data_IF_910184315858
#
_entry.id   IF_910184315858
#
_cell.length_a   1.000
_cell.length_b   1.000
_cell.length_c   1.000
_cell.angle_alpha   90.00
_cell.angle_beta   90.00
_cell.angle_gamma   90.00
#
_symmetry.space_group_name_H-M   'P 1'
#
loop_
_entity.id
_entity.type
_entity.pdbx_description
1 polymer ?
#
# COMPACT_ATOMS: atom_id res chain seq x y z
N UNK A 1 12.27 40.85 -16.14
CA UNK A 1 13.71 40.53 -14.68
C UNK A 1 12.93 39.26 -14.41
N UNK A 2 14.11 38.17 -14.40
CA UNK A 2 13.92 36.95 -13.41
C UNK A 2 14.41 37.40 -12.00
N UNK A 3 12.99 37.36 -11.32
CA UNK A 3 13.86 37.32 -9.92
C UNK A 3 14.04 36.09 -9.47
N UNK A 4 15.28 36.27 -9.25
CA UNK A 4 16.08 35.87 -8.15
C UNK A 4 15.75 33.84 -7.81
N UNK A 5 15.48 33.38 -9.12
CA UNK A 5 14.96 31.80 -8.40
C UNK A 5 16.40 30.95 -8.38
N UNK A 6 16.20 30.53 -6.79
CA UNK A 6 17.39 29.92 -6.31
C UNK A 6 16.26 28.65 -6.04
N UNK A 7 16.42 27.22 -6.91
CA UNK A 7 16.14 26.06 -6.50
C UNK A 7 16.45 25.52 -5.35
N UNK A 8 18.17 25.84 -5.32
CA UNK A 8 18.82 24.70 -4.40
C UNK A 8 18.03 25.62 -2.50
N UNK A 9 18.15 26.66 -2.93
CA UNK A 9 17.75 27.59 -1.49
C UNK A 9 16.02 27.04 -0.73
N UNK A 10 15.24 26.91 -2.13
CA UNK A 10 14.06 26.18 -1.79
C UNK A 10 13.63 24.77 -1.68
N UNK A 11 14.68 23.92 -1.91
CA UNK A 11 14.97 22.59 -1.44
C UNK A 11 15.40 22.81 0.21
N UNK A 12 16.03 23.21 0.55
CA UNK A 12 16.68 23.55 1.69
C UNK A 12 15.95 23.63 2.67
N UNK A 13 15.23 24.78 2.56
CA UNK A 13 13.88 25.37 2.91
C UNK A 13 12.68 24.11 3.56
N UNK A 14 12.57 23.29 2.25
CA UNK A 14 11.32 22.67 2.01
C UNK A 14 12.00 21.34 3.02
N UNK A 15 13.24 20.58 3.06
CA UNK A 15 13.63 19.87 3.74
C UNK A 15 13.53 20.25 5.37
N UNK A 16 13.82 21.28 5.69
CA UNK A 16 13.87 21.40 6.98
C UNK A 16 12.59 21.37 7.84
N UNK A 17 11.31 21.35 7.01
CA UNK A 17 10.31 21.36 7.38
C UNK A 17 9.42 19.68 7.54
N UNK A 18 9.02 20.00 8.78
CA UNK A 18 7.81 18.80 9.29
C UNK A 18 7.17 18.23 7.94
N UNK A 19 6.58 17.27 7.71
CA UNK A 19 5.90 16.28 6.59
C UNK A 19 4.66 16.70 7.26
N UNK A 20 3.90 16.89 6.12
CA UNK A 20 2.46 17.48 5.94
C UNK A 20 2.32 18.37 5.56
N UNK A 21 0.66 19.11 5.66
CA UNK A 21 0.04 19.85 4.13
C UNK A 21 1.44 21.31 4.58
N UNK A 22 1.86 22.10 5.74
CA UNK A 22 2.59 22.99 5.27
C UNK A 22 3.52 22.85 4.31
N UNK A 23 4.44 21.93 4.63
CA UNK A 23 5.49 21.22 3.19
C UNK A 23 4.78 20.79 2.23
N UNK A 24 3.86 20.25 1.96
CA UNK A 24 3.30 19.84 0.79
C UNK A 24 2.80 21.17 0.22
N UNK A 25 2.26 22.16 0.86
CA UNK A 25 1.68 23.62 -0.20
C UNK A 25 2.71 23.97 -0.36
N UNK A 26 3.81 24.62 0.11
CA UNK A 26 5.29 24.85 -0.37
C UNK A 26 6.38 23.78 -1.13
N UNK A 27 6.02 22.80 -1.42
CA UNK A 27 6.43 22.14 -2.56
C UNK A 27 5.48 22.56 -3.80
N UNK A 28 4.70 22.36 -3.64
CA UNK A 28 3.65 22.84 -4.61
C UNK A 28 3.76 24.21 -5.67
N UNK A 29 3.97 25.29 -4.52
CA UNK A 29 4.66 26.70 -4.76
C UNK A 29 5.72 26.78 -5.25
N UNK A 30 7.08 25.82 -4.71
CA UNK A 30 8.19 25.28 -5.97
C UNK A 30 8.02 25.19 -6.77
N UNK A 31 7.11 24.17 -7.01
CA UNK A 31 7.02 23.45 -8.93
C UNK A 31 6.69 24.74 -9.52
N UNK A 32 5.86 25.81 -9.30
CA UNK A 32 5.19 26.94 -9.94
C UNK A 32 6.49 27.81 -10.10
N UNK A 33 7.53 28.18 -9.44
CA UNK A 33 8.15 28.62 -9.53
C UNK A 33 9.67 28.08 -10.41
N UNK A 34 9.85 27.04 -10.36
CA UNK A 34 10.12 26.00 -11.29
C UNK A 34 10.06 26.26 -12.67
N UNK A 35 8.54 26.03 -12.86
CA UNK A 35 7.98 26.29 -13.73
C UNK A 35 8.31 27.74 -14.91
N UNK A 36 8.01 28.63 -13.59
CA UNK A 36 8.28 29.89 -14.60
C UNK A 36 9.80 30.16 -14.67
N UNK A 37 10.69 30.14 -14.24
CA UNK A 37 12.17 29.84 -14.24
C UNK A 37 12.35 29.17 -15.40
N UNK A 38 11.42 28.00 -15.65
CA UNK A 38 11.90 27.14 -17.60
C UNK A 38 13.58 26.22 -16.89
N UNK A 39 13.59 26.41 -16.02
CA UNK A 39 14.66 25.26 -15.16
C UNK A 39 14.02 23.56 -15.16
N UNK A 40 14.55 22.86 -16.28
CA UNK A 40 13.85 21.90 -16.61
C UNK A 40 14.77 20.93 -15.66
N UNK A 41 15.92 21.32 -14.85
CA UNK A 41 16.47 20.07 -13.86
C UNK A 41 15.25 20.40 -11.96
N UNK A 42 14.92 21.35 -11.51
CA UNK A 42 14.15 21.85 -10.56
C UNK A 42 12.64 21.59 -10.86
N UNK A 43 12.73 21.50 -12.03
CA UNK A 43 11.10 21.27 -12.51
C UNK A 43 11.08 19.76 -12.31
N UNK A 44 11.83 19.30 -12.69
CA UNK A 44 11.85 17.66 -12.53
C UNK A 44 11.81 17.31 -10.39
N UNK A 45 12.79 17.97 -10.21
CA UNK A 45 13.85 17.63 -8.15
C UNK A 45 11.89 17.94 -7.92
N UNK A 46 11.43 18.99 -7.73
CA UNK A 46 10.16 19.59 -6.87
C UNK A 46 9.16 18.84 -7.83
N UNK A 47 8.78 17.74 -8.38
CA UNK A 47 7.79 17.25 -8.96
C UNK A 47 8.15 15.64 -8.05
N UNK A 48 9.13 15.17 -8.49
CA UNK A 48 10.08 14.49 -7.61
C UNK A 48 9.59 14.19 -5.82
N UNK A 49 9.97 15.23 -5.03
CA UNK A 49 9.69 15.56 -4.03
C UNK A 49 8.14 15.68 -3.36
N UNK A 50 7.66 16.39 -4.12
CA UNK A 50 5.94 16.40 -4.52
C UNK A 50 5.47 15.03 -4.32
N UNK A 51 6.10 13.78 -5.20
CA UNK A 51 5.47 12.73 -5.23
C UNK A 51 6.08 11.67 -4.34
N UNK A 52 7.11 12.17 -3.69
CA UNK A 52 7.28 11.31 -2.46
C UNK A 52 7.06 11.50 -1.54
N UNK A 53 6.52 13.07 -1.27
CA UNK A 53 5.99 13.75 -0.08
C UNK A 53 4.54 13.27 0.18
N UNK A 54 3.87 12.71 -1.05
CA UNK A 54 2.28 12.22 -0.87
C UNK A 54 2.85 10.97 -0.80
N UNK A 55 3.66 10.15 -1.07
CA UNK A 55 3.17 8.39 -1.11
C UNK A 55 3.77 8.39 0.27
N UNK A 56 4.56 8.79 0.75
CA UNK A 56 5.24 8.61 2.47
C UNK A 56 4.01 9.34 3.54
N UNK A 57 3.90 10.17 2.99
CA UNK A 57 3.33 11.03 4.29
C UNK A 57 2.01 12.37 3.89
N UNK A 58 1.36 11.93 2.67
CA UNK A 58 0.19 12.13 2.30
C UNK A 58 -0.88 10.93 1.76
N UNK A 59 -1.37 12.15 0.39
CA UNK A 59 -1.92 11.12 -0.23
C UNK A 59 -1.48 10.95 -1.86
N UNK A 60 -0.68 9.66 -1.61
CA UNK A 60 -0.24 9.24 -3.36
C UNK A 60 -1.43 9.37 -4.45
N UNK A 61 -2.50 9.39 -4.54
CA UNK A 61 -3.63 9.56 -5.80
C UNK A 61 -2.96 11.24 -6.69
N UNK A 62 -3.10 12.16 -5.37
CA UNK A 62 -2.39 13.57 -5.54
C UNK A 62 -1.36 13.17 -6.43
N UNK A 63 -0.59 12.38 -6.55
CA UNK A 63 0.96 12.04 -7.28
C UNK A 63 0.55 11.71 -9.03
N UNK A 64 -0.07 10.71 -8.76
CA UNK A 64 -0.41 10.19 -10.06
C UNK A 64 -0.44 11.41 -11.22
N UNK A 65 -1.30 12.60 -11.56
CA UNK A 65 -0.90 13.33 -12.61
C UNK A 65 0.63 14.17 -12.19
N UNK A 66 1.32 14.04 -11.43
CA UNK A 66 2.39 14.70 -11.43
C UNK A 66 3.45 13.70 -11.88
N UNK A 67 3.29 12.45 -12.03
CA UNK A 67 3.76 11.72 -13.00
C UNK A 67 3.95 12.05 -14.53
N UNK A 68 2.58 11.84 -14.97
CA UNK A 68 2.50 12.32 -16.48
C UNK A 68 3.36 13.90 -16.71
N UNK A 69 3.01 15.10 -15.74
CA UNK A 69 4.31 16.34 -15.84
C UNK A 69 5.65 15.86 -15.39
N UNK A 70 5.84 14.96 -14.94
CA UNK A 70 7.22 14.79 -14.65
C UNK A 70 7.94 14.56 -16.03
N UNK A 71 6.89 13.11 -16.86
CA UNK A 71 7.26 12.83 -17.74
C UNK A 71 7.33 13.63 -19.25
N UNK A 72 6.59 14.40 -19.23
CA UNK A 72 6.94 16.13 -20.17
C UNK A 72 7.81 16.36 -19.77
N UNK A 73 8.45 17.12 -18.53
CA UNK A 73 9.63 17.40 -18.02
C UNK A 73 10.71 16.78 -19.09
N UNK A 74 10.65 15.92 -19.15
CA UNK A 74 12.06 15.05 -19.08
C UNK A 74 11.94 14.85 -20.73
N UNK A 75 10.89 14.83 -21.71
CA UNK A 75 11.04 14.92 -22.52
C UNK A 75 11.09 15.97 -23.06
N UNK A 76 10.77 17.07 -22.35
CA UNK A 76 11.70 18.39 -23.27
C UNK A 76 12.83 18.38 -22.98
N UNK A 77 13.87 17.90 -21.74
CA UNK A 77 15.06 17.89 -21.59
C UNK A 77 15.41 17.04 -21.10
N UNK A 78 15.82 15.25 -21.59
CA UNK A 78 16.18 14.02 -21.15
C UNK A 78 17.33 14.78 -20.58
N UNK A 79 18.09 15.25 -20.82
CA UNK A 79 19.96 15.62 -20.02
C UNK A 79 19.13 16.42 -18.50
N UNK A 80 18.21 16.91 -18.46
CA UNK A 80 17.86 17.19 -17.23
C UNK A 80 18.17 16.48 -15.70
N UNK A 81 18.15 15.00 -15.69
CA UNK A 81 18.47 13.91 -14.97
C UNK A 81 20.06 13.58 -14.81
N UNK A 82 20.43 14.43 -15.55
CA UNK A 82 22.59 13.98 -15.74
C UNK A 82 22.87 15.53 -15.27
N UNK A 83 22.61 16.26 -15.09
CA UNK A 83 22.99 17.50 -14.68
C UNK A 83 23.45 17.49 -13.60
N UNK A 84 23.28 16.72 -12.45
CA UNK A 84 23.82 16.69 -11.19
C UNK A 84 24.21 15.48 -10.42
N UNK A 85 25.53 15.11 -10.70
CA UNK A 85 26.18 13.76 -10.56
C UNK A 85 26.64 14.45 -8.56
N UNK A 86 26.04 12.86 -8.24
CA UNK A 86 25.88 13.12 -6.62
C UNK A 86 24.34 12.81 -5.63
N UNK A 87 24.52 13.83 -5.00
CA UNK A 87 23.24 13.82 -4.22
C UNK A 87 21.61 14.65 -4.89
N UNK A 88 21.78 14.51 -6.17
CA UNK A 88 20.70 15.12 -7.42
C UNK A 88 19.71 14.23 -7.39
N UNK A 89 18.64 14.54 -7.90
CA UNK A 89 17.51 13.95 -9.10
C UNK A 89 18.45 12.94 -10.33
N UNK A 90 19.04 11.96 -10.01
CA UNK A 90 19.58 11.35 -11.08
C UNK A 90 18.24 10.68 -11.94
N UNK A 91 18.59 9.97 -12.68
CA UNK A 91 17.71 8.37 -13.40
C UNK A 91 16.94 7.65 -12.73
N UNK A 92 17.62 7.57 -11.65
CA UNK A 92 17.14 6.61 -10.23
C UNK A 92 16.14 7.07 -9.58
N UNK A 93 15.90 8.27 -9.10
CA UNK A 93 14.97 9.06 -8.91
C UNK A 93 13.43 9.30 -9.70
N UNK A 94 13.94 9.58 -11.08
CA UNK A 94 12.75 9.44 -11.87
C UNK A 94 12.23 7.66 -12.14
N UNK A 95 13.26 6.96 -12.57
CA UNK A 95 12.69 5.70 -12.01
C UNK A 95 11.62 5.44 -10.52
N UNK A 96 12.34 5.60 -9.66
CA UNK A 96 11.51 5.65 -8.20
C UNK A 96 9.93 6.66 -8.00
N UNK A 97 9.95 7.76 -8.54
CA UNK A 97 8.66 8.63 -9.29
C UNK A 97 7.79 7.74 -10.19
N UNK A 98 8.05 6.88 -10.98
CA UNK A 98 7.25 6.17 -11.68
C UNK A 98 7.13 4.84 -10.69
N UNK A 99 7.56 4.29 -10.39
CA UNK A 99 7.62 2.87 -9.49
C UNK A 99 6.34 3.46 -8.53
N UNK A 100 6.64 4.39 -7.50
CA UNK A 100 5.51 4.87 -6.49
C UNK A 100 4.19 5.03 -6.95
N UNK A 101 4.22 5.37 -8.13
CA UNK A 101 2.76 5.99 -9.22
C UNK A 101 2.12 4.26 -9.27
N UNK A 102 2.89 3.25 -9.93
CA UNK A 102 2.88 1.92 -9.53
C UNK A 102 2.40 1.33 -8.76
N UNK A 103 3.28 1.16 -8.11
CA UNK A 103 2.75 1.06 -6.55
C UNK A 103 1.18 1.26 -6.10
N UNK A 104 0.95 2.73 -6.25
CA UNK A 104 -0.17 3.21 -5.59
C UNK A 104 -1.14 2.91 -6.86
N UNK A 105 -1.26 2.40 -7.70
CA UNK A 105 -2.12 1.91 -8.74
C UNK A 105 -2.98 0.32 -7.87
N UNK A 106 -2.36 -0.58 -7.31
CA UNK A 106 -2.45 -1.94 -6.81
C UNK A 106 -3.56 -1.42 -5.91
N UNK A 107 -3.58 -0.25 -4.97
CA UNK A 107 -4.56 -0.06 -3.66
C UNK A 107 -5.77 1.10 -4.82
N UNK A 108 -6.06 1.08 -5.45
CA UNK A 108 -6.83 2.01 -6.71
C UNK A 108 -7.32 0.85 -7.76
N UNK A 109 -8.88 0.55 -7.00
CA UNK A 109 -9.77 -0.43 -8.04
C UNK A 109 -10.34 0.37 -9.32
N UNK A 110 -10.47 2.00 -9.24
CA UNK A 110 -11.07 2.57 -10.01
C UNK A 110 -10.18 2.71 -11.38
N UNK A 111 -9.00 2.40 -11.37
CA UNK A 111 -7.62 2.28 -12.61
C UNK A 111 -8.10 1.43 -12.76
N UNK A 112 -7.80 1.50 -14.63
CA UNK A 112 -7.90 0.40 -15.32
C UNK A 112 -6.90 -0.53 -15.23
N UNK A 113 -6.76 -1.91 -16.27
CA UNK A 113 -5.93 -2.68 -16.29
C UNK A 113 -4.97 -1.46 -17.68
N UNK A 114 -5.48 -1.14 -18.48
CA UNK A 114 -4.83 -1.13 -19.52
C UNK A 114 -4.04 0.19 -19.15
N UNK A 115 -4.61 1.45 -17.81
CA UNK A 115 -4.04 1.86 -17.61
C UNK A 115 -2.99 1.88 -16.84
N UNK A 116 -2.77 0.62 -15.86
CA UNK A 116 -2.05 0.23 -15.23
C UNK A 116 -0.75 -0.37 -16.03
N UNK A 117 -1.46 -0.85 -16.96
CA UNK A 117 0.27 -1.56 -18.54
C UNK A 117 0.83 -0.68 -18.83
N UNK A 118 -0.35 0.82 -19.09
CA UNK A 118 0.52 1.47 -20.13
C UNK A 118 1.32 2.12 -18.79
N UNK A 119 1.65 2.36 -17.59
CA UNK A 119 2.48 2.60 -16.38
C UNK A 119 3.82 1.61 -16.10
N UNK A 120 3.35 0.26 -16.10
CA UNK A 120 4.38 -0.90 -16.29
C UNK A 120 5.20 -0.92 -17.55
N UNK A 121 4.61 -0.45 -18.48
CA UNK A 121 4.99 -0.30 -19.85
C UNK A 121 6.44 0.95 -19.75
N UNK A 122 5.68 1.81 -19.72
CA UNK A 122 6.66 3.14 -19.46
C UNK A 122 7.83 2.94 -18.40
N UNK A 123 7.43 2.08 -17.16
CA UNK A 123 8.66 2.09 -16.41
C UNK A 123 9.74 0.51 -17.04
N UNK A 124 9.32 -0.35 -17.58
CA UNK A 124 9.95 -1.02 -18.25
C UNK A 124 11.01 -0.70 -19.55
N UNK A 125 10.57 0.82 -20.08
CA UNK A 125 10.79 1.35 -21.02
C UNK A 125 12.24 2.44 -20.75
N UNK A 126 12.63 2.72 -19.13
CA UNK A 126 12.70 3.74 -18.94
C UNK A 126 13.80 2.89 -17.94
N UNK A 127 13.84 1.95 -17.07
CA UNK A 127 14.42 0.94 -16.58
C UNK A 127 16.13 0.36 -17.55
N UNK A 128 15.15 0.21 -18.90
CA UNK A 128 15.65 -0.50 -20.10
C UNK A 128 16.68 0.23 -20.98
N UNK A 129 15.75 2.05 -20.85
CA UNK A 129 17.03 3.15 -21.64
C UNK A 129 18.15 3.69 -20.59
N UNK A 130 18.01 3.71 -19.31
CA UNK A 130 18.78 3.44 -18.40
C UNK A 130 19.85 2.68 -18.02
N UNK A 131 19.70 1.44 -18.47
CA UNK A 131 20.75 -0.01 -18.19
C UNK A 131 20.67 0.19 -16.95
N UNK A 132 19.35 0.04 -16.29
CA UNK A 132 18.79 -0.41 -15.02
C UNK A 132 18.75 -1.71 -14.73
N UNK A 133 18.75 -2.83 -13.83
CA UNK A 133 18.36 -4.05 -13.55
C UNK A 133 16.70 -3.61 -13.74
N UNK A 134 16.31 -5.23 -14.30
CA UNK A 134 14.43 -5.03 -14.39
C UNK A 134 13.95 -5.49 -13.34
N UNK A 135 14.45 -6.15 -12.34
CA UNK A 135 14.34 -6.58 -11.06
C UNK A 135 12.81 -5.56 -10.47
N UNK A 136 13.06 -4.53 -10.13
CA UNK A 136 11.89 -3.73 -10.02
C UNK A 136 11.00 -3.63 -10.23
N UNK A 137 11.19 -3.66 -12.13
CA UNK A 137 9.86 -4.03 -13.01
C UNK A 137 9.50 -5.62 -12.50
N UNK A 138 9.82 -6.28 -12.53
CA UNK A 138 9.56 -7.89 -12.46
C UNK A 138 8.91 -8.02 -11.29
N UNK A 139 9.00 -7.50 -10.04
CA UNK A 139 8.55 -6.98 -9.05
C UNK A 139 7.13 -6.31 -9.06
N UNK A 140 6.57 -5.26 -10.12
CA UNK A 140 5.93 -5.05 -10.22
C UNK A 140 4.76 -5.31 -10.89
N UNK A 141 5.23 -6.19 -11.66
CA UNK A 141 4.50 -7.12 -12.81
C UNK A 141 4.01 -8.73 -11.63
N UNK A 142 4.88 -9.09 -10.78
CA UNK A 142 4.32 -9.91 -9.68
C UNK A 142 3.23 -9.50 -9.00
N UNK A 143 3.01 -8.25 -8.13
CA UNK A 143 2.01 -7.56 -7.88
C UNK A 143 1.00 -7.25 -8.57
N UNK A 144 0.96 -6.24 -9.80
CA UNK A 144 0.00 -7.38 -10.81
C UNK A 144 -1.04 -8.39 -10.79
N UNK A 145 -0.41 -9.40 -11.17
CA UNK A 145 -0.61 -10.81 -11.26
C UNK A 145 -0.96 -11.42 -9.75
N UNK A 146 -0.49 -11.18 -8.73
CA UNK A 146 -0.57 -11.56 -7.29
C UNK A 146 -2.09 -12.00 -7.21
N UNK A 147 -3.10 -10.97 -7.49
CA UNK A 147 -4.32 -11.62 -7.14
C UNK A 147 -5.22 -11.70 -8.63
N UNK A 148 -4.11 -11.49 -9.78
CA UNK A 148 -5.15 -11.75 -10.80
C UNK A 148 -4.69 -13.07 -11.12
N UNK A 149 -3.25 -13.88 -11.61
CA UNK A 149 -2.92 -14.90 -11.93
C UNK A 149 -2.00 -15.75 -10.69
N UNK A 150 -1.74 -16.21 -10.08
CA UNK A 150 -0.90 -16.62 -9.14
C UNK A 150 0.32 -17.51 -10.11
N UNK A 151 -0.37 -18.00 -11.43
CA UNK A 151 0.91 -18.84 -12.04
C UNK A 151 1.87 -17.69 -12.93
N UNK A 152 0.93 -16.73 -13.18
CA UNK A 152 1.94 -15.41 -14.10
C UNK A 152 2.61 -15.11 -12.72
N UNK A 153 1.91 -14.82 -11.42
CA UNK A 153 2.95 -14.15 -10.27
C UNK A 153 3.78 -14.71 -9.99
N UNK A 154 3.99 -16.54 -9.74
CA UNK A 154 5.13 -17.11 -9.68
C UNK A 154 6.40 -17.31 -10.97
N UNK A 155 5.59 -16.65 -12.52
CA UNK A 155 6.60 -16.53 -13.32
C UNK A 155 7.50 -15.46 -13.27
N UNK A 156 6.77 -14.08 -12.35
CA UNK A 156 7.43 -13.19 -12.52
C UNK A 156 8.14 -12.92 -11.36
N UNK A 157 8.05 -13.93 -10.19
CA UNK A 157 8.61 -13.92 -8.88
C UNK A 157 9.79 -14.33 -9.24
N UNK A 158 10.10 -15.59 -10.67
CA UNK A 158 11.16 -16.10 -10.86
C UNK A 158 12.04 -15.64 -11.82
N UNK A 159 11.80 -14.48 -12.39
CA UNK A 159 12.34 -13.65 -13.33
C UNK A 159 13.26 -12.38 -12.16
N UNK A 160 12.18 -12.26 -11.05
CA UNK A 160 12.57 -10.98 -10.54
C UNK A 160 13.86 -12.06 -9.52
N UNK A 161 14.01 -13.18 -8.94
CA UNK A 161 15.51 -13.58 -8.57
C UNK A 161 16.12 -13.91 -9.63
N UNK A 162 16.27 -14.24 -10.73
CA UNK A 162 16.83 -14.19 -12.20
C UNK A 162 17.76 -13.11 -12.25
N UNK A 163 17.67 -12.02 -11.80
CA UNK A 163 18.19 -10.82 -12.24
C UNK A 163 18.36 -10.06 -11.14
N UNK A 164 19.47 -9.40 -11.49
CA UNK A 164 20.56 -8.50 -10.44
C UNK A 164 19.82 -7.77 -9.42
N UNK A 165 20.23 -8.05 -8.04
CA UNK A 165 19.50 -7.44 -6.71
C UNK A 165 19.06 -5.47 -6.88
N UNK A 166 17.91 -5.10 -6.88
CA UNK A 166 17.89 -3.99 -6.94
C UNK A 166 17.34 -2.88 -5.42
N UNK A 167 18.08 -2.25 -5.17
CA UNK A 167 18.29 -1.56 -3.93
C UNK A 167 17.15 -0.44 -4.00
N UNK A 168 16.24 -0.17 -5.42
CA UNK A 168 15.33 0.99 -5.61
C UNK A 168 13.99 0.11 -5.05
N UNK A 169 13.94 -0.54 -5.24
CA UNK A 169 12.76 -2.02 -4.73
C UNK A 169 13.31 -2.39 -3.13
N UNK A 170 12.30 -3.04 -2.53
CA UNK A 170 12.78 -3.61 -1.66
C UNK A 170 13.50 -4.78 -1.30
N UNK A 171 13.73 -4.73 0.15
CA UNK A 171 15.34 -5.66 0.55
C UNK A 171 14.69 -7.18 0.23
N UNK A 172 16.22 -8.13 0.22
CA UNK A 172 15.65 -9.63 0.00
C UNK A 172 14.66 -9.92 0.73
N UNK A 173 15.04 -9.53 2.55
CA UNK A 173 13.61 -9.92 3.15
C UNK A 173 12.43 -9.88 2.99
N UNK A 174 12.05 -8.63 2.38
CA UNK A 174 10.88 -8.55 1.84
C UNK A 174 10.06 -9.20 0.83
N UNK A 175 11.02 -9.42 0.09
CA UNK A 175 11.06 -10.29 -1.43
C UNK A 175 10.61 -11.46 -0.97
N UNK A 176 11.20 -12.17 -0.03
CA UNK A 176 10.84 -13.58 0.77
C UNK A 176 9.96 -13.39 1.37
N UNK A 177 9.06 -12.30 2.03
CA UNK A 177 8.02 -12.32 2.89
C UNK A 177 6.58 -12.52 1.38
N UNK A 178 7.00 -11.54 0.37
CA UNK A 178 5.85 -11.62 -0.60
C UNK A 178 5.89 -13.07 -1.49
N UNK A 179 7.39 -13.61 -1.78
CA UNK A 179 7.08 -15.19 -1.81
C UNK A 179 6.42 -16.11 -1.07
N UNK A 180 6.32 -15.80 0.38
CA UNK A 180 5.68 -16.81 1.28
C UNK A 180 3.75 -16.45 1.06
N UNK A 181 3.96 -15.13 0.77
CA UNK A 181 2.23 -14.22 0.88
C UNK A 181 2.00 -15.39 -0.80
N UNK A 182 2.36 -15.39 -1.59
CA UNK A 182 1.85 -16.15 -3.08
C UNK A 182 1.86 -17.79 -2.89
N UNK A 183 2.78 -18.38 -2.22
CA UNK A 183 2.40 -19.76 -1.86
C UNK A 183 1.62 -20.24 -1.08
N UNK A 184 1.25 -18.85 -0.33
CA UNK A 184 0.47 -19.38 1.10
C UNK A 184 -0.89 -19.19 0.42
N UNK A 185 -1.39 -17.93 -0.61
CA UNK A 185 -2.38 -17.63 -1.21
C UNK A 185 -2.71 -19.34 -2.45
N UNK A 186 -1.59 -19.52 -2.43
CA UNK A 186 -1.90 -21.06 -3.63
C UNK A 186 -1.89 -22.19 -3.20
N UNK A 187 -1.78 -22.07 -1.62
CA UNK A 187 -2.41 -23.24 -0.35
C UNK A 187 -0.79 -24.38 -0.83
N UNK A 188 -0.34 -23.68 -0.98
CA UNK A 188 1.77 -24.40 -0.63
C UNK A 188 1.90 -23.75 0.56
N UNK A 189 1.46 -24.29 1.65
CA UNK A 189 2.09 -23.68 3.00
C UNK A 189 3.66 -24.21 3.35
N UNK A 190 3.73 -25.52 3.06
CA UNK A 190 5.26 -26.01 3.01
C UNK A 190 6.30 -25.30 2.47
N UNK A 191 5.87 -24.66 1.45
CA UNK A 191 7.27 -23.59 0.14
C UNK A 191 7.23 -22.91 0.46
N UNK A 192 5.83 -22.11 1.46
CA UNK A 192 5.58 -20.64 2.08
C UNK A 192 6.63 -20.41 3.42
N UNK A 193 6.16 -21.93 3.81
CA UNK A 193 7.52 -21.79 5.31
C UNK A 193 9.09 -21.85 5.19
N UNK A 194 9.29 -22.30 3.91
CA UNK A 194 11.37 -22.14 3.70
C UNK A 194 11.25 -21.08 3.74
N UNK A 195 10.38 -20.07 2.96
CA UNK A 195 10.82 -18.38 3.23
C UNK A 195 10.81 -17.95 4.61
N UNK A 196 9.87 -18.25 4.71
CA UNK A 196 9.17 -17.69 6.67
C UNK A 196 10.29 -18.00 7.37
N UNK A 197 10.66 -19.20 6.70
CA UNK A 197 12.35 -19.55 8.02
C UNK A 197 13.66 -19.04 7.85
N UNK A 198 14.09 -18.87 6.45
CA UNK A 198 15.03 -17.78 6.21
C UNK A 198 15.10 -16.54 6.76
N UNK A 199 14.03 -15.75 7.01
CA UNK A 199 13.34 -14.50 7.81
C UNK A 199 13.95 -14.57 9.45
N UNK A 200 13.09 -15.72 9.68
CA UNK A 200 12.85 -16.07 11.24
C UNK A 200 14.21 -16.05 11.58
N UNK A 201 15.00 -17.38 11.09
CA UNK A 201 16.06 -17.64 11.82
C UNK A 201 16.91 -16.81 11.72
N UNK A 202 17.25 -15.49 10.50
CA UNK A 202 18.10 -14.44 10.96
C UNK A 202 19.06 -15.21 9.54
N UNK A 203 18.61 -16.01 8.14
CA UNK A 203 19.59 -16.05 7.33
C UNK A 203 19.55 -15.30 6.14
N UNK A 204 19.01 -13.97 6.33
CA UNK A 204 19.43 -13.44 5.07
C UNK A 204 20.47 -11.85 5.81
N UNK A 205 20.80 -11.46 5.56
CA UNK A 205 21.84 -9.97 5.87
C UNK A 205 21.44 -9.05 6.12
N UNK A 206 20.05 -9.01 5.20
CA UNK A 206 19.26 -7.76 5.34
C UNK A 206 18.22 -7.76 5.62
N UNK A 207 17.46 -7.47 6.96
CA UNK A 207 16.25 -7.39 7.32
C UNK A 207 15.77 -5.88 7.76
N UNK A 208 14.73 -5.31 6.87
CA UNK A 208 13.86 -3.99 7.61
C UNK A 208 12.50 -4.17 8.40
N UNK A 209 12.75 -3.49 8.63
CA UNK A 209 10.88 -3.43 9.53
C UNK A 209 9.69 -3.45 9.23
N UNK A 210 9.62 -3.63 7.92
CA UNK A 210 8.61 -3.95 7.27
C UNK A 210 8.26 -5.56 7.06
N UNK A 211 9.53 -6.20 7.17
CA UNK A 211 9.56 -7.93 6.47
C UNK A 211 8.38 -8.39 7.50
N UNK A 212 8.91 -8.30 8.37
CA UNK A 212 7.88 -8.99 10.38
C UNK A 212 6.79 -8.56 9.80
N UNK A 213 6.34 -7.49 9.65
CA UNK A 213 4.58 -7.12 10.13
C UNK A 213 3.97 -7.78 8.17
N UNK A 214 4.23 -7.82 7.59
CA UNK A 214 4.48 -8.20 6.06
C UNK A 214 4.09 -9.86 6.05
N UNK A 215 5.15 -10.39 6.61
CA UNK A 215 4.83 -12.03 7.30
C UNK A 215 3.88 -12.52 8.32
N UNK A 216 3.86 -11.50 9.69
CA UNK A 216 2.96 -11.93 10.22
C UNK A 216 1.62 -11.79 9.52
N UNK A 217 1.15 -10.55 9.49
CA UNK A 217 -0.05 -10.52 8.26
C UNK A 217 -0.55 -11.54 7.34
N UNK A 218 0.52 -11.55 6.26
CA UNK A 218 0.34 -13.02 5.57
C UNK A 218 -0.03 -14.33 6.18
N UNK A 219 0.75 -14.91 7.27
CA UNK A 219 0.08 -16.15 8.08
C UNK A 219 -0.84 -15.78 8.94
N UNK A 220 -1.14 -14.25 9.47
CA UNK A 220 -2.27 -14.27 9.93
C UNK A 220 -3.97 -14.59 9.26
N UNK A 221 -3.76 -13.82 8.17
CA UNK A 221 -4.54 -14.15 6.97
C UNK A 221 -4.84 -15.81 6.43
N UNK A 222 -3.80 -16.26 6.15
CA UNK A 222 -3.68 -17.55 5.96
C UNK A 222 -4.24 -18.68 7.23
N UNK A 223 -4.02 -18.48 8.15
CA UNK A 223 -4.37 -19.43 9.26
C UNK A 223 -6.14 -18.43 9.87
N UNK A 224 -6.73 -17.75 9.45
CA UNK A 224 -7.82 -17.26 9.65
C UNK A 224 -8.96 -18.25 8.40
N UNK A 225 -8.28 -17.39 7.09
CA UNK A 225 -8.87 -18.77 5.93
C UNK A 225 -9.23 -20.21 6.05
N UNK A 226 -8.43 -20.65 7.06
CA UNK A 226 -8.12 -22.14 7.32
C UNK A 226 -8.70 -22.59 8.41
N UNK A 227 -9.50 -21.43 9.17
CA UNK A 227 -10.01 -21.50 11.06
C UNK A 227 -9.15 -21.93 11.27
N UNK A 228 -8.07 -21.53 11.52
CA UNK A 228 -6.76 -22.31 12.32
C UNK A 228 -6.25 -20.61 13.38
N UNK A 229 -7.59 -20.63 14.24
CA UNK A 229 -7.52 -19.82 14.89
C UNK A 229 -6.65 -19.51 16.14
N UNK A 230 -5.84 -20.90 16.54
CA UNK A 230 -4.73 -21.15 17.65
C UNK A 230 -3.57 -20.83 16.71
N UNK A 231 -3.49 -21.34 15.52
CA UNK A 231 -2.44 -21.01 15.38
C UNK A 231 -2.49 -19.45 14.54
N UNK A 232 -3.35 -18.65 14.46
CA UNK A 232 -3.50 -17.30 14.15
C UNK A 232 -2.95 -16.48 15.34
N UNK A 233 -3.57 -17.31 16.40
CA UNK A 233 -2.83 -16.20 18.18
C UNK A 233 -1.80 -15.40 17.69
N UNK A 234 -0.54 -15.88 17.62
CA UNK A 234 0.86 -15.27 17.85
C UNK A 234 1.24 -14.06 16.66
N UNK A 235 0.64 -13.98 15.62
CA UNK A 235 0.44 -13.10 14.54
C UNK A 235 -0.16 -12.04 15.05
N UNK A 236 -1.73 -12.21 15.44
CA UNK A 236 -2.55 -11.52 15.70
C UNK A 236 -1.89 -10.49 16.81
N UNK A 237 -1.24 -11.37 17.61
CA UNK A 237 -0.37 -10.40 19.00
C UNK A 237 0.67 -9.18 18.85
N UNK A 238 1.37 -9.87 17.48
CA UNK A 238 2.71 -9.27 17.23
C UNK A 238 2.37 -8.46 16.36
N UNK A 239 1.64 -7.98 15.79
CA UNK A 239 0.59 -7.28 14.40
C UNK A 239 -0.06 -6.31 15.57
N UNK A 240 -1.00 -6.15 16.42
CA UNK A 240 -1.36 -5.75 16.83
C UNK A 240 -0.56 -4.78 18.02
N UNK A 241 0.48 -5.40 18.68
CA UNK A 241 1.30 -4.96 19.51
C UNK A 241 2.50 -3.94 18.91
N UNK A 242 2.51 -3.86 17.46
CA UNK A 242 3.58 -3.06 16.84
C UNK A 242 2.97 -2.49 16.07
N UNK A 243 1.93 -2.84 15.05
CA UNK A 243 1.18 -1.50 14.27
C UNK A 243 -0.43 -1.39 14.72
N UNK A 244 -0.28 -0.98 15.37
CA UNK A 244 -1.71 -0.49 15.76
C UNK A 244 -1.37 1.45 16.45
N UNK A 245 -1.06 2.33 15.94
CA UNK A 245 -0.96 3.60 16.02
C UNK A 245 -0.66 4.03 14.44
N UNK A 246 -0.51 3.44 13.70
CA UNK A 246 -0.37 4.34 11.98
C UNK A 246 -1.60 3.72 11.30
N UNK A 247 -2.41 4.93 10.60
CA UNK A 247 -3.46 4.99 9.46
C UNK A 247 -2.96 3.81 8.35
N UNK A 248 -1.75 3.79 8.51
CA UNK A 248 -1.11 3.02 6.73
C UNK A 248 -1.61 1.58 7.26
N UNK A 249 -1.65 1.27 8.47
CA UNK A 249 -1.78 -0.27 9.23
C UNK A 249 -3.27 -0.64 9.19
N UNK A 250 -3.84 0.03 8.72
CA UNK A 250 -5.15 -0.17 8.44
C UNK A 250 -5.69 -1.74 7.92
N UNK A 251 -4.60 -1.80 6.74
CA UNK A 251 -4.59 -3.40 6.35
C UNK A 251 -4.68 -4.93 7.53
N UNK A 252 -3.54 -4.54 8.08
CA UNK A 252 -3.25 -5.59 9.34
C UNK A 252 -4.06 -5.36 10.06
N UNK A 253 -4.34 -3.95 10.70
CA UNK A 253 -5.68 -3.74 11.90
C UNK A 253 -7.17 -4.91 11.65
N UNK A 254 -7.68 -4.57 10.16
CA UNK A 254 -8.75 -5.35 9.49
C UNK A 254 -8.44 -6.84 10.01
N UNK A 255 -7.26 -7.61 9.64
CA UNK A 255 -6.87 -9.10 10.08
C UNK A 255 -6.92 -9.31 11.70
N UNK A 256 -6.56 -8.50 12.48
CA UNK A 256 -6.92 -8.46 14.01
C UNK A 256 -8.05 -8.39 14.20
N UNK A 257 -8.88 -7.62 14.18
CA UNK A 257 -10.37 -7.40 14.04
C UNK A 257 -11.42 -8.91 13.98
N UNK A 258 -10.79 -9.46 12.73
CA UNK A 258 -10.83 -10.75 12.15
C UNK A 258 -10.65 -11.61 13.32
N UNK A 259 -9.30 -11.66 13.70
CA UNK A 259 -8.72 -13.03 14.85
C UNK A 259 -9.88 -12.21 15.97
N UNK A 260 -10.00 -11.09 16.44
CA UNK A 260 -10.31 -10.91 17.96
C UNK A 260 -11.99 -11.37 17.59
N UNK A 261 -12.60 -11.26 16.46
CA UNK A 261 -13.93 -11.67 16.53
C UNK A 261 -14.47 -12.87 17.16
N UNK A 262 -13.60 -13.83 16.77
CA UNK A 262 -13.70 -15.01 17.30
C UNK A 262 -13.34 -15.79 18.48
N UNK A 263 -12.16 -14.86 19.24
CA UNK A 263 -11.38 -14.74 20.50
C UNK A 263 -11.90 -13.94 21.85
N UNK A 264 -12.41 -12.82 21.47
CA UNK A 264 -12.73 -11.64 22.56
C UNK A 264 -12.79 -10.63 21.85
N UNK A 265 -14.10 -10.58 21.50
CA UNK A 265 -15.31 -9.49 20.71
C UNK A 265 -14.81 -7.95 21.44
N UNK A 266 -14.99 -7.96 22.81
CA UNK A 266 -14.63 -6.87 23.61
C UNK A 266 -13.54 -6.28 23.30
N UNK A 267 -12.65 -6.75 23.11
CA UNK A 267 -11.22 -6.34 22.60
C UNK A 267 -11.29 -5.90 20.97
N UNK A 268 -12.06 -6.49 20.57
CA UNK A 268 -12.26 -6.40 18.88
C UNK A 268 -13.28 -4.93 18.44
N UNK A 269 -14.25 -4.98 19.35
CA UNK A 269 -14.79 -3.92 19.65
C UNK A 269 -13.82 -2.58 20.33
N UNK A 270 -13.28 -2.36 21.00
CA UNK A 270 -12.07 -1.56 21.36
C UNK A 270 -11.08 -1.44 20.24
N UNK A 271 -10.85 -2.08 19.58
CA UNK A 271 -10.03 -2.00 18.50
C UNK A 271 -11.17 -0.85 17.92
N UNK A 272 -11.94 -2.07 17.19
CA UNK A 272 -12.76 -1.66 15.96
C UNK A 272 -13.10 0.25 16.20
N UNK A 273 -13.53 0.69 17.61
CA UNK A 273 -13.94 2.16 17.24
C UNK A 273 -12.53 3.14 17.34
N UNK A 274 -11.76 2.41 18.30
CA UNK A 274 -10.03 3.34 17.75
C UNK A 274 -9.62 3.62 16.46
N UNK A 275 -10.45 3.20 15.54
CA UNK A 275 -9.82 2.51 14.23
C UNK A 275 -10.82 2.83 13.39
N UNK A 276 -11.68 2.98 13.29
CA UNK A 276 -12.60 3.29 12.09
C UNK A 276 -12.32 4.41 11.78
N UNK A 277 -12.08 5.66 12.45
CA UNK A 277 -11.84 6.84 12.10
C UNK A 277 -10.71 6.85 11.03
N UNK A 278 -10.03 5.94 10.59
CA UNK A 278 -8.73 5.73 9.81
C UNK A 278 -9.52 5.31 8.80
N UNK A 279 -10.09 4.77 8.40
CA UNK A 279 -11.76 4.73 7.16
C UNK A 279 -11.82 6.40 6.31
N UNK A 280 -11.98 7.18 7.33
CA UNK A 280 -12.72 7.93 6.63
C UNK A 280 -11.48 8.78 5.90
N UNK A 281 -11.83 9.32 4.95
CA UNK A 281 -10.98 9.58 3.55
C UNK A 281 -9.33 8.68 3.41
N UNK A 282 -9.58 7.46 4.12
CA UNK A 282 -8.58 6.62 3.61
C UNK A 282 -8.47 6.36 1.87
N UNK A 283 -7.48 6.72 0.78
CA UNK A 283 -7.14 6.78 0.03
C UNK A 283 -6.88 5.32 -0.38
N UNK A 284 -6.06 4.37 0.25
CA UNK A 284 -5.92 2.94 -0.21
C UNK A 284 -7.42 2.01 0.11
N UNK A 285 -7.97 1.53 -1.17
CA UNK A 285 -9.12 0.87 -1.13
C UNK A 285 -9.24 -0.37 -0.57
N UNK A 286 -7.79 -1.10 -1.14
CA UNK A 286 -7.43 -2.30 -0.64
C UNK A 286 -7.51 -2.47 1.08
N UNK A 287 -6.87 -1.80 1.62
CA UNK A 287 -6.59 -1.54 3.25
C UNK A 287 -8.14 -1.62 3.97
N UNK A 288 -9.03 -0.55 3.10
CA UNK A 288 -10.07 -0.06 3.48
C UNK A 288 -11.30 -1.44 3.59
N UNK A 289 -10.95 -2.25 2.73
CA UNK A 289 -11.87 -3.40 2.35
C UNK A 289 -11.19 -4.30 3.30
N UNK A 290 -10.02 -5.30 3.48
CA UNK A 290 -9.51 -5.27 4.66
C UNK A 290 -10.22 -5.61 6.09
N UNK A 291 -10.14 -3.86 6.37
CA UNK A 291 -10.95 -3.60 7.53
C UNK A 291 -12.56 -3.96 7.56
N UNK A 292 -13.25 -3.28 6.55
CA UNK A 292 -14.27 -3.68 6.42
C UNK A 292 -15.00 -5.33 6.67
N UNK A 293 -13.87 -5.97 6.39
CA UNK A 293 -14.19 -7.42 6.20
C UNK A 293 -14.08 -7.63 7.82
N UNK A 294 -13.05 -7.47 7.90
CA UNK A 294 -12.76 -7.78 9.81
C UNK A 294 -13.91 -7.03 10.54
N UNK A 295 -14.45 -5.90 10.67
CA UNK A 295 -15.79 -5.12 11.04
C UNK A 295 -16.91 -6.28 10.49
N UNK A 296 -16.61 -6.41 9.41
CA UNK A 296 -18.43 -7.56 8.94
C UNK A 296 -18.11 -8.79 9.95
N UNK A 297 -17.22 -9.68 9.62
CA UNK A 297 -16.89 -10.51 10.80
C UNK A 297 -16.97 -10.33 12.10
N UNK A 298 -16.57 -9.10 13.02
CA UNK A 298 -16.54 -8.76 14.38
C UNK A 298 -17.85 -8.86 14.73
N UNK A 299 -19.24 -7.89 13.66
CA UNK A 299 -20.30 -7.83 14.58
C UNK A 299 -21.31 -8.74 13.75
N UNK A 300 -20.89 -9.83 12.86
CA UNK A 300 -21.19 -11.08 12.77
C UNK A 300 -20.82 -11.89 13.91
N UNK A 301 -20.27 -11.62 14.73
CA UNK A 301 -20.38 -12.46 15.79
C UNK A 301 -20.86 -12.27 17.40
N UNK A 302 -20.90 -11.00 17.05
CA UNK A 302 -21.58 -10.02 18.55
C UNK A 302 -22.89 -10.40 17.97
N UNK A 303 -23.08 -10.28 16.83
CA UNK A 303 -25.15 -10.66 16.57
C UNK A 303 -25.17 -11.47 16.85
N UNK A 304 -24.31 -12.65 17.29
CA UNK A 304 -24.74 -14.20 18.30
C UNK A 304 -25.30 -14.01 19.21
N UNK A 305 -24.94 -13.10 20.06
CA UNK A 305 -25.04 -13.14 21.63
C UNK A 305 -25.54 -12.31 21.92
N UNK A 306 -25.58 -11.13 21.34
CA UNK A 306 -26.61 -9.85 21.62
C UNK A 306 -26.86 -8.79 20.34
N UNK A 307 -28.02 -8.34 20.36
CA UNK A 307 -28.59 -7.81 19.44
C UNK A 307 -28.02 -6.21 19.53
N UNK A 308 -28.17 -5.64 20.19
CA UNK A 308 -27.35 -4.20 20.32
C UNK A 308 -26.28 -3.89 21.07
N UNK A 309 -25.31 -2.87 20.53
CA UNK A 309 -23.73 -2.81 21.22
C UNK A 309 -23.95 -1.32 21.79
N UNK A 310 -23.04 -0.26 22.55
CA UNK A 310 -23.00 0.41 22.84
C UNK A 310 -21.37 0.99 22.43
N UNK A 311 -21.03 1.99 21.53
CA UNK A 311 -19.88 2.15 21.25
C UNK A 311 -20.10 3.36 20.51
N UNK A 312 -18.51 4.31 20.95
CA UNK A 312 -18.36 5.51 20.40
C UNK A 312 -17.82 5.71 18.77
N UNK A 313 -18.97 6.36 18.29
CA UNK A 313 -17.90 6.51 16.44
C UNK A 313 -17.82 7.55 16.45
N UNK A 314 -16.88 7.84 15.19
CA UNK A 314 -16.51 9.26 14.98
C UNK A 314 -17.48 9.74 13.92
N UNK A 315 -17.94 10.77 14.56
CA UNK A 315 -19.16 11.94 13.96
C UNK A 315 -19.17 11.89 12.24
N UNK A 316 -18.13 11.83 11.55
CA UNK A 316 -17.77 12.00 9.96
C UNK A 316 -18.35 10.21 9.34
N UNK A 317 -18.51 9.24 10.48
CA UNK A 317 -18.34 7.88 10.25
C UNK A 317 -19.97 8.12 9.35
N UNK A 318 -20.27 7.45 8.59
CA UNK A 318 -21.88 7.26 8.01
C UNK A 318 -22.51 6.40 8.57
N UNK A 319 -22.06 5.85 9.36
CA UNK A 319 -22.82 5.05 10.64
C UNK A 319 -22.88 5.94 11.86
N UNK A 320 -22.59 6.71 11.69
CA UNK A 320 -22.77 7.51 12.96
C UNK A 320 -24.33 8.11 13.90
N UNK A 321 -24.30 7.58 15.14
CA UNK A 321 -25.78 7.43 15.61
C UNK A 321 -25.17 9.05 17.24
N UNK A 322 -26.14 9.30 17.37
CA UNK A 322 -25.78 10.12 18.75
C UNK A 322 -26.49 9.38 19.92
N UNK A 323 -27.20 8.21 20.04
CA UNK A 323 -27.44 7.57 21.25
C UNK A 323 -26.45 6.84 21.42
N UNK A 324 -25.32 6.55 20.68
CA UNK A 324 -24.29 5.40 20.38
C UNK A 324 -24.67 4.26 20.65
N UNK A 325 -25.95 3.90 20.23
CA UNK A 325 -26.67 2.42 20.08
C UNK A 325 -26.96 1.60 19.00
N UNK A 326 -26.11 0.84 18.89
CA UNK A 326 -25.76 0.08 17.42
C UNK A 326 -26.62 -1.54 17.53
N UNK A 327 -27.41 -1.61 16.25
CA UNK A 327 -27.68 -3.02 16.04
C UNK A 327 -26.67 -4.20 15.56
N UNK A 328 -26.51 -4.67 15.87
CA UNK A 328 -24.94 -5.51 15.65
C UNK A 328 -25.24 -6.12 14.37
N UNK A 329 -26.78 -6.43 13.74
CA UNK A 329 -26.75 -7.68 12.47
C UNK A 329 -27.20 -6.10 11.72
N UNK A 330 -27.35 -5.00 11.81
CA UNK A 330 -27.57 -3.75 10.88
C UNK A 330 -25.76 -3.67 10.57
N UNK A 331 -25.25 -3.27 11.79
CA UNK A 331 -23.78 -3.27 10.77
C UNK A 331 -23.03 -4.34 10.51
N UNK A 332 -23.37 -5.10 10.62
CA UNK A 332 -22.84 -6.46 9.95
C UNK A 332 -22.56 -6.59 8.84
N UNK A 333 -24.48 -6.05 8.12
CA UNK A 333 -24.64 -5.81 6.71
C UNK A 333 -24.25 -4.74 6.05
N UNK A 334 -24.26 -3.34 6.99
CA UNK A 334 -23.45 -2.59 6.58
C UNK A 334 -21.63 -2.67 6.03
N UNK A 335 -21.29 -2.92 6.90
CA UNK A 335 -19.92 -3.23 6.40
C UNK A 335 -19.60 -4.72 5.34
N UNK A 336 -20.44 -5.86 5.74
CA UNK A 336 -20.45 -6.37 4.36
C UNK A 336 -20.81 -5.46 2.84
N UNK A 337 -21.99 -5.05 2.70
CA UNK A 337 -21.86 -4.10 1.95
C UNK A 337 -20.93 -3.40 1.36
N UNK A 338 -20.62 -2.67 2.74
CA UNK A 338 -19.10 -1.38 1.81
C UNK A 338 -17.78 -2.78 1.17
N UNK A 339 -17.81 -3.38 2.06
CA UNK A 339 -16.57 -4.60 1.73
C UNK A 339 -17.05 -5.06 -0.03
N UNK A 340 -18.14 -5.46 -0.08
CA UNK A 340 -18.13 -6.62 -1.47
C UNK A 340 -18.42 -5.30 -2.41
N UNK A 341 -18.97 -3.84 -2.48
CA UNK A 341 -18.55 -3.07 -3.06
C UNK A 341 -17.11 -2.85 -3.87
N UNK A 342 -16.22 -2.74 -2.42
CA UNK A 342 -14.48 -2.64 -2.97
C UNK A 342 -14.19 -3.75 -3.82
N UNK A 343 -14.75 -5.11 -3.11
CA UNK A 343 -14.62 -6.73 -3.58
C UNK A 343 -15.09 -6.75 -5.30
N UNK A 344 -15.96 -6.55 -5.40
CA UNK A 344 -16.41 -6.22 -7.03
C UNK A 344 -15.82 -5.35 -7.63
N UNK A 345 -15.44 -4.18 -7.35
CA UNK A 345 -14.48 -3.36 -8.42
C UNK A 345 -13.01 -3.63 -8.14
N UNK A 346 -12.17 -4.39 -7.51
CA UNK A 346 -11.05 -5.11 -7.91
C UNK A 346 -10.99 -6.56 -8.84
N UNK A 347 -12.30 -7.29 -8.24
CA UNK A 347 -12.52 -8.17 -8.93
C UNK A 347 -12.72 -8.26 -10.63
N UNK A 348 -13.44 -6.77 -10.55
CA UNK A 348 -13.92 -6.23 -12.36
C UNK A 348 -12.57 -5.74 -12.80
N UNK A 349 -11.87 -5.19 -12.19
CA UNK A 349 -10.17 -4.47 -12.52
C UNK A 349 -9.36 -5.77 -13.22
N UNK A 350 -9.48 -7.23 -11.99
CA UNK A 350 -8.66 -8.19 -12.35
C UNK A 350 -8.97 -9.43 -13.02
N UNK A 351 -10.46 -9.30 -13.53
CA UNK A 351 -11.16 -10.20 -14.78
C UNK A 351 -11.30 -11.16 -13.74
N UNK A 352 -11.61 -11.35 -12.51
CA UNK A 352 -11.56 -12.61 -11.56
C UNK A 352 -12.53 -12.42 -10.31
N UNK A 353 -12.73 -13.17 -9.39
CA UNK A 353 -13.63 -13.27 -8.58
C UNK A 353 -12.35 -13.09 -6.58
N UNK A 354 -11.22 -12.97 -6.82
CA UNK A 354 -10.69 -13.59 -5.68
C UNK A 354 -11.04 -12.19 -4.34
N UNK A 355 -11.71 -11.91 -4.62
CA UNK A 355 -11.73 -10.61 -3.16
C UNK A 355 -12.98 -11.02 -2.64
N UNK A 356 -14.09 -11.05 -3.68
CA UNK A 356 -15.69 -11.14 -3.45
C UNK A 356 -15.24 -13.22 -2.63
N UNK A 357 -14.59 -13.73 -3.60
CA UNK A 357 -14.52 -15.36 -2.32
C UNK A 357 -13.99 -15.19 -1.14
N UNK A 358 -12.99 -13.93 -1.18
CA UNK A 358 -12.56 -13.87 0.10
C UNK A 358 -13.41 -13.40 1.10
N UNK A 359 -14.19 -12.55 0.91
CA UNK A 359 -15.35 -12.06 1.69
C UNK A 359 -16.41 -13.24 1.71
N UNK A 360 -16.48 -14.23 1.51
CA UNK A 360 -17.99 -15.30 1.77
C UNK A 360 -17.15 -16.37 2.80
N UNK A 361 -15.80 -16.81 2.39
CA UNK A 361 -14.84 -17.04 3.64
C UNK A 361 -14.43 -16.77 4.83
N UNK A 362 -14.92 -15.59 4.49
CA UNK A 362 -15.00 -14.58 6.31
C UNK A 362 -15.68 -14.92 7.16
#
# INVERSE_FOLDING_TARGET
MADNYDGQKLVEQIHRMEHGKARTDMIKDAIIQADKAGDNYWRMYMRFDYISEQYFHGDPVKSIPVITELENVFKEDPGAVERYEGDGLGKEAYVMAVLLGVDTILCLPQVTTEQWEKLLDNLYKLVKQFGMAERSYYWQMFWRWLYADFNKAEEYLKKAWNTEPDYRFDCESCEHAYAARLYLEMGQKEKADKYFEKVDKGLLDDVCDDTYPQLWYTYLKYMLDNGDIKGAKPFAKKLYRKHNEDQGDLEFMGAVLRYYAYVNTTKGLSIFEKRLEWTINMWNQKAKYYFYMGAYVLFREISKKQTDVRIELPVKSEVWREDGIYNTSVLADWFYTQASGIAESFDKRNSNDYYTKHLEIA
#
